data_IF_995613180676
#
_entry.id   IF_995613180676
#
_cell.length_a   1.000
_cell.length_b   1.000
_cell.length_c   1.000
_cell.angle_alpha   90.00
_cell.angle_beta   90.00
_cell.angle_gamma   90.00
#
_symmetry.space_group_name_H-M   'P 1'
#
loop_
_entity.id
_entity.type
_entity.pdbx_description
1 polymer ?
#
# COMPACT_ATOMS: atom_id res chain seq x y z
N UNK A 1 -3.92 92.73 -2.73
CA UNK A 1 -3.94 91.77 -1.71
C UNK A 1 -5.21 90.43 -1.67
N UNK A 2 -6.46 90.61 -0.98
CA UNK A 2 -7.04 89.72 -0.78
C UNK A 2 -7.39 88.51 -1.93
N UNK A 3 -7.26 88.54 -3.06
CA UNK A 3 -7.23 87.50 -4.22
C UNK A 3 -6.20 86.98 -4.19
N UNK A 4 -5.00 87.48 -3.83
CA UNK A 4 -3.86 86.26 -3.30
C UNK A 4 -3.79 85.73 -2.48
N UNK A 5 -4.55 85.93 -1.39
CA UNK A 5 -5.04 85.12 -0.01
C UNK A 5 -5.45 84.04 -0.45
N UNK A 6 -6.71 84.31 -0.80
CA UNK A 6 -7.51 83.38 -1.40
C UNK A 6 -6.95 82.33 -2.28
N UNK A 7 -6.15 82.53 -3.46
CA UNK A 7 -5.34 81.74 -4.06
C UNK A 7 -4.20 80.67 -3.27
N UNK A 8 -3.37 81.60 -2.04
CA UNK A 8 -2.99 80.35 -1.32
C UNK A 8 -3.10 79.38 -0.56
N UNK A 9 -4.85 80.01 0.41
CA UNK A 9 -5.74 79.11 0.99
C UNK A 9 -6.15 77.87 0.39
N UNK A 10 -7.15 78.18 -1.52
CA UNK A 10 -6.85 76.80 -2.51
C UNK A 10 -5.54 76.03 -2.22
N UNK A 11 -4.69 76.64 -2.23
CA UNK A 11 -3.31 75.79 -3.30
C UNK A 11 -2.70 74.95 -1.50
N UNK A 12 -2.90 75.39 -0.28
CA UNK A 12 -2.93 75.08 1.04
C UNK A 12 -3.49 73.83 1.06
N UNK A 13 -5.04 74.02 1.13
CA UNK A 13 -5.71 73.00 1.29
C UNK A 13 -6.18 72.04 0.39
N UNK A 14 -5.33 72.44 -1.33
CA UNK A 14 -5.15 71.10 -1.87
C UNK A 14 -4.18 70.65 -2.17
N UNK A 15 -3.01 70.96 -1.16
CA UNK A 15 -1.87 70.47 -0.80
C UNK A 15 -1.59 69.55 0.60
N UNK A 16 -2.67 69.61 1.45
CA UNK A 16 -3.23 68.82 2.07
C UNK A 16 -3.97 67.45 2.28
N UNK A 17 -4.94 68.24 1.13
CA UNK A 17 -6.04 66.91 0.81
C UNK A 17 -5.06 65.79 -0.14
N UNK A 18 -4.21 66.02 -0.66
CA UNK A 18 -3.64 65.18 -1.96
C UNK A 18 -3.00 63.89 -0.99
N UNK A 19 -2.10 64.37 0.11
CA UNK A 19 -1.51 63.07 0.55
C UNK A 19 -2.35 62.45 1.36
N UNK A 20 -3.47 62.80 1.38
CA UNK A 20 -4.62 62.18 2.81
C UNK A 20 -5.58 61.07 1.11
N UNK A 21 -5.65 60.84 0.70
CA UNK A 21 -6.44 60.48 -0.46
C UNK A 21 -5.74 59.70 -1.34
N UNK A 22 -4.27 60.01 -1.76
CA UNK A 22 -3.43 59.41 -2.08
C UNK A 22 -3.13 57.11 -1.76
N UNK A 23 -3.25 57.38 -0.56
CA UNK A 23 -2.84 56.17 -0.78
C UNK A 23 -4.67 55.41 -0.54
N UNK A 24 -6.12 55.50 -1.05
CA UNK A 24 -7.06 55.16 -1.04
C UNK A 24 -7.16 55.28 -2.14
N UNK A 25 -6.91 56.38 -3.28
CA UNK A 25 -6.71 55.70 -4.98
C UNK A 25 -5.52 55.00 -4.90
N UNK A 26 -4.59 54.68 -4.66
CA UNK A 26 -3.79 53.20 -4.35
C UNK A 26 -4.36 52.53 -4.78
N UNK A 27 -5.09 52.20 -3.49
CA UNK A 27 -5.27 50.77 -2.88
C UNK A 27 -6.58 50.56 -3.70
N UNK A 28 -7.48 51.52 -4.61
CA UNK A 28 -7.97 51.07 -5.05
C UNK A 28 -8.18 51.22 -6.58
N UNK A 29 -7.05 51.10 -7.18
CA UNK A 29 -6.28 51.01 -8.46
C UNK A 29 -5.55 49.60 -8.42
N UNK A 30 -5.24 48.85 -7.37
CA UNK A 30 -4.59 47.78 -7.33
C UNK A 30 -5.43 46.36 -7.94
N UNK A 31 -4.68 45.67 -8.89
CA UNK A 31 -5.23 44.56 -8.90
C UNK A 31 -6.05 43.72 -8.38
N UNK A 32 -7.10 43.17 -8.57
CA UNK A 32 -7.60 41.73 -7.95
C UNK A 32 -6.99 40.41 -8.07
N UNK A 33 -6.58 39.99 -7.46
CA UNK A 33 -6.35 38.64 -7.27
C UNK A 33 -6.54 37.58 -6.70
N UNK A 34 -6.71 36.31 -7.01
CA UNK A 34 -7.09 35.30 -6.33
C UNK A 34 -6.33 34.86 -5.49
N UNK A 35 -6.86 34.29 -4.19
CA UNK A 35 -5.85 33.75 -3.33
C UNK A 35 -6.59 32.19 -2.95
N UNK A 36 -5.67 31.30 -2.59
CA UNK A 36 -6.08 29.92 -1.98
C UNK A 36 -5.68 29.75 -0.28
N UNK A 37 -6.18 29.01 0.09
CA UNK A 37 -5.71 28.37 1.59
C UNK A 37 -4.73 27.07 1.36
N UNK A 38 -3.68 26.94 2.25
CA UNK A 38 -3.27 25.94 2.36
C UNK A 38 -4.00 24.65 2.54
N UNK A 39 -3.98 23.42 1.94
CA UNK A 39 -4.60 22.14 2.51
C UNK A 39 -3.69 22.00 3.38
N UNK A 40 -4.46 21.20 4.57
CA UNK A 40 -4.00 20.40 5.96
C UNK A 40 -4.70 18.90 5.74
N UNK A 41 -4.57 18.35 5.68
CA UNK A 41 -4.07 16.95 5.99
C UNK A 41 -3.39 16.16 6.24
N UNK A 42 -4.36 14.96 7.34
CA UNK A 42 -3.11 13.65 7.83
C UNK A 42 -2.65 12.92 6.97
N UNK A 43 -0.85 12.53 7.59
CA UNK A 43 -0.50 12.22 6.61
C UNK A 43 0.47 11.19 7.20
N UNK A 44 0.75 9.99 7.38
CA UNK A 44 1.19 8.45 7.93
C UNK A 44 2.20 8.28 6.63
N UNK A 45 3.47 7.82 6.87
CA UNK A 45 4.32 7.07 5.86
C UNK A 45 3.74 5.77 5.81
N UNK A 46 4.14 5.01 4.80
CA UNK A 46 3.67 3.82 4.80
C UNK A 46 4.64 3.20 3.60
N UNK A 47 5.15 2.13 3.86
CA UNK A 47 5.55 1.26 2.66
C UNK A 47 4.33 0.35 2.48
N UNK A 48 3.99 0.55 1.11
CA UNK A 48 2.86 -0.63 0.65
C UNK A 48 4.15 -1.79 -0.15
N UNK A 49 2.89 -2.92 -0.11
CA UNK A 49 3.30 -4.25 -0.88
C UNK A 49 1.87 -5.16 -1.19
N UNK A 50 2.50 -5.93 -2.15
CA UNK A 50 1.31 -7.03 -2.31
C UNK A 50 1.70 -8.30 -0.93
N UNK A 51 0.48 -8.52 -0.67
CA UNK A 51 0.73 -10.16 0.29
C UNK A 51 -0.35 -10.85 -0.46
N UNK A 52 -0.31 -11.84 0.20
CA UNK A 52 -1.14 -13.07 0.60
C UNK A 52 -1.49 -13.82 1.63
N UNK A 53 -2.67 -14.63 2.14
CA UNK A 53 -2.68 -14.86 3.06
C UNK A 53 -2.22 -16.11 3.49
N UNK A 54 -1.01 -16.65 4.09
CA UNK A 54 -0.96 -17.97 4.05
C UNK A 54 -0.34 -18.35 5.73
N UNK A 55 -0.47 -19.69 5.88
CA UNK A 55 -0.55 -20.32 7.73
C UNK A 55 1.64 -20.69 7.44
N UNK A 56 2.15 -20.32 8.65
CA UNK A 56 3.31 -20.50 9.24
C UNK A 56 4.14 -21.60 8.44
N UNK A 57 2.92 -22.30 8.63
CA UNK A 57 3.76 -23.61 8.21
C UNK A 57 2.39 -24.17 7.32
N UNK A 58 2.61 -25.40 6.41
CA UNK A 58 1.86 -25.75 5.27
C UNK A 58 2.78 -27.28 4.93
N UNK A 59 2.10 -28.36 5.28
CA UNK A 59 2.52 -29.28 5.13
C UNK A 59 2.15 -30.38 3.93
N UNK A 60 2.22 -30.57 2.90
CA UNK A 60 2.05 -30.87 1.73
C UNK A 60 1.79 -32.96 1.66
N UNK A 61 1.02 -33.46 2.00
CA UNK A 61 0.82 -34.85 2.50
C UNK A 61 1.04 -35.91 0.40
N UNK A 62 2.02 -36.02 0.14
CA UNK A 62 2.52 -36.69 -1.30
C UNK A 62 2.36 -38.22 -1.05
N UNK A 63 2.48 -38.97 -1.97
CA UNK A 63 2.69 -40.34 -2.59
C UNK A 63 4.07 -40.04 -3.41
N UNK A 64 5.07 -41.28 -3.37
CA UNK A 64 6.38 -41.13 -4.21
C UNK A 64 5.79 -41.94 -5.49
N UNK A 65 4.49 -42.66 -5.72
CA UNK A 65 4.00 -43.57 -6.81
C UNK A 65 2.57 -42.65 -6.69
N UNK A 66 2.19 -42.84 -8.07
CA UNK A 66 0.63 -42.40 -8.83
C UNK A 66 -0.15 -43.61 -8.07
N UNK A 67 -1.44 -43.06 -7.15
CA UNK A 67 -2.08 -43.42 -7.07
C UNK A 67 -3.82 -43.44 -6.94
N UNK A 68 -4.71 -44.00 -6.39
CA UNK A 68 -6.07 -44.14 -6.61
C UNK A 68 -6.88 -43.56 -5.37
N UNK A 69 -7.30 -42.46 -4.88
CA UNK A 69 -7.41 -42.50 -3.74
C UNK A 69 -9.50 -42.99 -3.65
N UNK A 70 -9.27 -44.04 -2.69
CA UNK A 70 -10.71 -44.73 -3.10
C UNK A 70 -11.34 -43.32 -2.09
N UNK A 71 -11.01 -43.39 -0.89
CA UNK A 71 -11.81 -42.42 0.35
C UNK A 71 -11.20 -41.78 0.52
N UNK A 72 -11.11 -40.48 0.88
CA UNK A 72 -10.99 -39.51 1.70
C UNK A 72 -11.61 -39.38 3.25
N UNK A 73 -10.91 -39.48 4.66
CA UNK A 73 -11.80 -39.58 5.54
C UNK A 73 -11.19 -38.16 6.28
N UNK A 74 -11.11 -37.37 5.72
CA UNK A 74 -10.98 -35.76 6.40
C UNK A 74 -11.62 -34.79 5.28
N UNK A 75 -11.87 -33.37 5.97
CA UNK A 75 -12.55 -33.02 5.03
C UNK A 75 -11.46 -31.52 5.09
N UNK A 76 -11.89 -29.97 4.61
CA UNK A 76 -11.13 -28.97 4.46
C UNK A 76 -11.76 -28.33 5.73
N UNK A 77 -10.94 -27.78 6.53
CA UNK A 77 -11.27 -27.00 8.00
C UNK A 77 -11.11 -27.39 9.06
N UNK A 78 -11.08 -29.52 9.17
CA UNK A 78 -11.21 -30.73 10.15
C UNK A 78 -9.50 -30.73 10.46
N UNK A 79 -9.30 -30.96 11.83
CA UNK A 79 -8.29 -30.68 12.68
C UNK A 79 -7.67 -32.25 12.55
N UNK A 80 -6.68 -32.76 12.22
CA UNK A 80 -6.07 -34.02 12.65
C UNK A 80 -4.76 -33.75 13.10
N UNK A 81 -4.95 -35.30 13.96
CA UNK A 81 -3.59 -35.64 14.67
C UNK A 81 -2.26 -36.62 13.72
N UNK A 82 -0.85 -36.06 14.15
CA UNK A 82 0.19 -37.33 13.62
C UNK A 82 -0.13 -38.12 13.40
N UNK A 83 -0.46 -38.96 12.11
CA UNK A 83 -0.62 -40.62 12.62
C UNK A 83 -1.99 -41.27 12.26
N UNK A 84 -2.98 -39.70 12.32
CA UNK A 84 -4.42 -40.53 11.65
C UNK A 84 -4.55 -40.46 10.13
N UNK A 85 -5.32 -41.92 10.24
CA UNK A 85 -5.88 -41.81 8.79
C UNK A 85 -6.38 -41.02 8.16
N UNK A 86 -5.72 -40.08 6.60
CA UNK A 86 -6.55 -38.80 6.36
C UNK A 86 -7.00 -39.72 5.01
N UNK A 87 -6.23 -41.02 4.44
CA UNK A 87 -7.30 -41.49 2.76
C UNK A 87 -6.59 -43.00 2.78
N UNK A 88 -7.48 -43.74 2.30
CA UNK A 88 -7.52 -44.82 1.85
C UNK A 88 -7.16 -45.22 0.12
N UNK A 89 -6.66 -45.56 -0.29
CA UNK A 89 -6.28 -46.18 -1.68
C UNK A 89 -6.52 -47.51 -1.87
N UNK A 90 -7.12 -46.82 -3.37
CA UNK A 90 -7.40 -48.34 -4.57
C UNK A 90 -5.70 -48.74 -4.79
N UNK A 91 -5.97 -49.91 -4.17
CA UNK A 91 -4.73 -50.64 -4.47
C UNK A 91 -4.71 -51.14 -6.12
N UNK A 92 -5.82 -51.84 -6.32
CA UNK A 92 -6.01 -52.25 -7.55
C UNK A 92 -6.43 -51.67 -8.76
N UNK A 93 -6.63 -49.95 -8.24
CA UNK A 93 -6.90 -48.75 -9.64
C UNK A 93 -5.61 -48.13 -9.62
N UNK A 94 -4.79 -48.04 -8.19
CA UNK A 94 -3.33 -47.27 -8.36
C UNK A 94 -2.52 -47.98 -9.28
N UNK A 95 -2.66 -49.54 -9.56
CA UNK A 95 -1.51 -50.73 -9.97
C UNK A 95 -2.11 -50.19 -11.43
N UNK A 96 -3.41 -50.32 -11.85
CA UNK A 96 -4.14 -50.17 -13.34
C UNK A 96 -3.22 -48.86 -13.73
N UNK A 97 -3.48 -47.36 -12.97
CA UNK A 97 -2.96 -46.74 -13.40
C UNK A 97 -1.97 -46.11 -13.50
N UNK A 98 -0.39 -47.01 -13.07
CA UNK A 98 0.62 -47.04 -12.97
C UNK A 98 0.77 -47.62 -14.32
N UNK A 99 0.07 -48.83 -14.76
CA UNK A 99 0.28 -49.21 -15.82
C UNK A 99 0.42 -48.61 -16.93
N UNK A 100 -0.81 -48.17 -17.14
CA UNK A 100 -1.69 -46.56 -17.80
C UNK A 100 -0.41 -45.62 -18.44
N UNK A 101 0.28 -44.99 -17.26
CA UNK A 101 0.96 -44.44 -17.59
C UNK A 101 2.45 -44.73 -17.83
N UNK A 102 2.85 -45.90 -17.47
CA UNK A 102 3.90 -46.98 -18.12
C UNK A 102 3.76 -46.69 -19.64
N UNK A 103 2.42 -47.07 -20.11
CA UNK A 103 2.57 -47.44 -21.94
C UNK A 103 2.75 -46.11 -22.09
N UNK A 104 2.03 -45.01 -21.91
CA UNK A 104 2.19 -43.67 -22.30
C UNK A 104 3.50 -43.27 -22.27
N UNK A 105 4.60 -44.02 -21.86
CA UNK A 105 6.14 -43.35 -21.83
C UNK A 105 6.24 -42.01 -20.62
N UNK A 106 5.23 -41.82 -19.70
CA UNK A 106 5.35 -41.04 -18.74
C UNK A 106 6.00 -41.44 -17.76
N UNK A 107 6.23 -42.56 -17.39
CA UNK A 107 6.93 -43.07 -16.51
C UNK A 107 8.16 -43.75 -16.70
N UNK A 108 9.66 -43.55 -16.45
CA UNK A 108 10.37 -44.20 -16.97
C UNK A 108 11.33 -45.57 -15.70
N UNK A 109 9.93 -46.13 -16.09
CA UNK A 109 10.21 -47.76 -15.81
C UNK A 109 10.42 -48.85 -16.57
N UNK A 110 11.19 -49.87 -16.02
CA UNK A 110 11.17 -50.84 -17.20
C UNK A 110 9.77 -51.95 -16.80
N UNK A 111 9.33 -52.95 -17.56
CA UNK A 111 8.03 -53.52 -17.31
C UNK A 111 8.00 -54.47 -16.02
N UNK A 112 9.34 -54.74 -15.83
CA UNK A 112 9.51 -55.69 -14.69
C UNK A 112 9.47 -54.56 -12.96
N UNK A 113 9.83 -53.37 -13.54
CA UNK A 113 9.36 -52.41 -12.31
C UNK A 113 8.11 -52.23 -11.69
N UNK A 114 7.18 -52.01 -12.65
CA UNK A 114 6.21 -52.07 -12.85
C UNK A 114 5.43 -52.61 -11.18
N UNK A 115 5.75 -53.72 -12.14
CA UNK A 115 4.86 -54.85 -11.02
C UNK A 115 5.29 -54.99 -9.79
N UNK A 116 6.64 -54.44 -9.25
CA UNK A 116 7.32 -53.67 -8.08
C UNK A 116 6.98 -53.21 -7.35
N UNK A 117 6.88 -51.83 -8.17
CA UNK A 117 6.48 -50.45 -7.72
C UNK A 117 4.77 -50.72 -7.09
N UNK A 118 3.77 -51.78 -7.77
CA UNK A 118 2.73 -51.40 -7.44
C UNK A 118 2.36 -52.38 -5.96
N UNK A 119 3.29 -53.11 -5.60
CA UNK A 119 3.65 -54.01 -4.39
C UNK A 119 3.72 -53.00 -3.25
N UNK A 120 4.67 -51.53 -3.77
CA UNK A 120 4.77 -50.59 -2.61
C UNK A 120 3.81 -49.01 -2.67
N UNK A 121 2.73 -49.19 -3.13
CA UNK A 121 1.23 -48.73 -3.26
C UNK A 121 1.17 -48.63 -1.55
N UNK A 122 0.86 -47.74 -0.49
CA UNK A 122 0.55 -47.67 0.50
C UNK A 122 -1.20 -47.97 0.55
N UNK A 123 -1.50 -49.28 1.54
CA UNK A 123 -3.21 -49.07 1.74
C UNK A 123 -3.85 -47.60 2.02
N UNK A 124 -3.08 -47.25 3.16
CA UNK A 124 -3.71 -46.01 4.34
C UNK A 124 -2.75 -44.94 3.88
N UNK A 125 -2.67 -43.78 3.73
CA UNK A 125 -1.94 -42.68 3.75
C UNK A 125 -1.92 -42.02 5.11
N UNK A 126 -1.55 -41.80 6.10
CA UNK A 126 -1.58 -41.01 7.58
C UNK A 126 -0.80 -39.55 7.55
N UNK A 127 -1.43 -38.79 8.27
CA UNK A 127 -1.18 -37.79 8.55
C UNK A 127 0.78 -37.69 9.23
N UNK A 128 1.32 -37.05 8.64
CA UNK A 128 2.89 -36.67 9.05
C UNK A 128 2.63 -35.86 10.31
N UNK A 129 1.73 -34.57 10.24
CA UNK A 129 1.99 -33.60 11.23
C UNK A 129 0.39 -33.78 11.25
N UNK A 130 0.06 -32.58 12.95
CA UNK A 130 -1.12 -32.31 13.90
C UNK A 130 -1.61 -31.25 13.04
N UNK A 131 -2.49 -30.95 12.61
CA UNK A 131 -2.99 -29.49 12.21
C UNK A 131 -4.18 -29.66 11.64
N UNK A 132 -4.49 -28.18 10.88
CA UNK A 132 -5.78 -28.24 10.03
C UNK A 132 -5.60 -28.37 8.75
N UNK A 133 -6.69 -29.42 7.78
CA UNK A 133 -6.78 -29.62 6.90
C UNK A 133 -6.98 -28.43 6.17
N UNK A 134 -6.30 -28.38 5.15
CA UNK A 134 -6.75 -26.75 3.77
C UNK A 134 -6.94 -26.99 2.44
N UNK A 135 -6.36 -28.14 2.04
CA UNK A 135 -6.83 -28.43 0.90
C UNK A 135 -6.94 -30.27 0.48
N UNK A 136 -7.70 -30.92 -0.04
CA UNK A 136 -7.99 -31.94 -0.45
C UNK A 136 -7.64 -32.62 -1.92
N UNK A 137 -7.41 -34.18 -2.34
CA UNK A 137 -7.36 -33.56 -3.50
C UNK A 137 -8.72 -34.25 -4.08
N UNK A 138 -10.11 -34.88 -3.26
CA UNK A 138 -10.96 -35.25 -3.80
C UNK A 138 -11.19 -36.98 -3.53
N UNK A 139 -11.98 -37.91 -3.02
CA UNK A 139 -12.64 -38.88 -3.01
C UNK A 139 -12.85 -39.42 -4.62
N UNK A 140 -11.84 -40.29 -5.12
CA UNK A 140 -12.16 -41.20 -6.35
C UNK A 140 -11.18 -40.38 -7.24
N UNK A 141 -10.11 -39.86 -6.75
CA UNK A 141 -9.08 -39.33 -7.63
C UNK A 141 -8.24 -40.08 -8.11
N UNK A 142 -7.31 -39.61 -9.01
CA UNK A 142 -6.13 -40.13 -9.35
C UNK A 142 -5.11 -39.33 -9.34
N UNK A 143 -4.47 -39.29 -8.32
CA UNK A 143 -2.90 -38.81 -8.00
C UNK A 143 -2.14 -39.26 -8.56
N UNK A 144 -0.95 -38.26 -9.28
CA UNK A 144 -0.10 -38.13 -9.70
C UNK A 144 1.11 -38.24 -8.52
N UNK A 145 2.77 -38.85 -9.13
CA UNK A 145 3.75 -39.10 -8.32
C UNK A 145 3.71 -37.34 -7.78
N UNK A 146 4.21 -37.19 -6.54
CA UNK A 146 4.29 -35.91 -5.77
C UNK A 146 3.15 -34.90 -5.81
N UNK A 147 2.33 -35.06 -6.51
CA UNK A 147 1.17 -34.47 -5.98
C UNK A 147 0.59 -33.88 -4.45
N UNK A 148 0.09 -33.41 -4.19
CA UNK A 148 -0.70 -33.22 -2.74
C UNK A 148 -1.93 -33.93 -2.98
N UNK A 149 -1.89 -34.95 -1.82
CA UNK A 149 -3.40 -35.63 -1.54
C UNK A 149 -4.26 -34.67 -0.55
N UNK A 150 -3.29 -34.34 0.54
CA UNK A 150 -3.47 -33.33 1.55
C UNK A 150 -2.70 -32.68 1.82
N UNK A 151 -3.00 -31.32 1.84
CA UNK A 151 -2.47 -30.13 2.75
C UNK A 151 -3.09 -29.97 4.26
N UNK A 152 -1.99 -29.92 5.05
CA UNK A 152 -2.49 -29.55 6.40
C UNK A 152 -1.60 -28.67 7.13
N UNK A 153 -2.24 -27.30 7.34
CA UNK A 153 -1.51 -26.17 7.93
C UNK A 153 -1.52 -26.80 9.43
N UNK A 154 0.16 -26.63 9.53
CA UNK A 154 0.81 -27.16 10.81
C UNK A 154 1.46 -25.64 11.60
N UNK A 155 0.90 -25.66 13.18
CA UNK A 155 1.51 -24.62 13.62
C UNK A 155 0.56 -22.73 13.79
N UNK A 156 -0.56 -22.81 13.85
CA UNK A 156 -1.18 -20.85 14.19
C UNK A 156 -2.00 -20.88 13.57
N UNK A 157 -2.29 -19.51 13.51
CA UNK A 157 -2.84 -18.76 12.70
C UNK A 157 -2.65 -18.62 11.08
N UNK A 158 -3.78 -18.10 10.85
CA UNK A 158 -3.41 -17.90 9.13
C UNK A 158 -2.94 -16.06 9.06
N UNK A 159 -2.22 -16.18 8.23
CA UNK A 159 -1.37 -14.60 8.50
C UNK A 159 -1.56 -14.06 7.26
N UNK A 160 -0.28 -13.03 6.92
CA UNK A 160 -0.37 -12.56 5.62
C UNK A 160 1.32 -12.68 4.97
N UNK A 161 1.90 -13.22 4.04
CA UNK A 161 3.05 -13.23 3.94
C UNK A 161 3.19 -11.52 2.79
N UNK A 162 3.65 -10.55 3.02
CA UNK A 162 3.83 -9.37 2.16
C UNK A 162 5.28 -9.53 1.38
N UNK A 163 5.49 -8.72 0.42
CA UNK A 163 6.52 -8.93 -0.37
C UNK A 163 6.88 -7.34 -0.48
N UNK A 164 7.70 -6.94 -0.09
CA UNK A 164 8.79 -6.15 0.43
C UNK A 164 9.68 -5.72 -0.30
N UNK A 165 10.23 -4.52 -1.28
CA UNK A 165 10.82 -3.80 -2.16
C UNK A 165 12.36 -4.33 -0.94
N UNK A 166 13.03 -4.41 -1.71
CA UNK A 166 14.84 -4.55 -0.99
C UNK A 166 14.91 -2.94 -0.61
N UNK A 167 14.53 -1.59 -1.48
CA UNK A 167 14.86 -0.36 -1.22
C UNK A 167 14.06 0.13 0.56
N UNK A 168 12.84 -0.79 0.58
CA UNK A 168 12.20 -0.09 1.70
C UNK A 168 12.76 -1.23 3.12
N UNK A 169 12.80 -2.22 3.04
CA UNK A 169 13.63 -3.29 3.97
C UNK A 169 14.20 -2.66 5.33
N UNK A 170 14.55 -1.63 4.77
CA UNK A 170 15.41 -0.99 6.01
C UNK A 170 14.82 -0.55 7.14
N UNK A 171 13.59 0.14 6.50
CA UNK A 171 12.51 1.26 7.47
C UNK A 171 11.38 0.30 7.91
N UNK A 172 11.61 -1.23 8.10
CA UNK A 172 10.41 -2.27 8.32
C UNK A 172 11.23 -2.76 9.71
N UNK A 173 10.13 -2.78 11.03
CA UNK A 173 10.63 -3.34 12.31
C UNK A 173 9.65 -4.39 12.72
N UNK A 174 10.14 -4.94 13.31
CA UNK A 174 8.99 -5.77 14.23
C UNK A 174 7.46 -5.22 15.36
N UNK A 175 6.68 -5.49 15.32
CA UNK A 175 5.93 -5.01 15.69
C UNK A 175 4.93 -3.70 14.93
N UNK A 176 5.41 -3.02 13.57
CA UNK A 176 4.79 -2.24 13.78
C UNK A 176 3.76 -2.33 12.82
N UNK A 177 2.59 -1.26 13.48
CA UNK A 177 1.56 -1.27 12.59
C UNK A 177 1.16 -1.52 11.59
N UNK A 178 -0.10 -2.44 10.62
CA UNK A 178 -0.06 -2.67 9.57
C UNK A 178 -1.66 -2.30 9.16
N UNK A 179 -1.91 -2.01 8.12
CA UNK A 179 -3.31 -1.99 7.63
C UNK A 179 -3.11 -2.58 5.99
N UNK A 180 -4.35 -3.88 5.76
CA UNK A 180 -4.43 -4.55 4.86
C UNK A 180 -6.03 -4.51 4.46
N UNK A 181 -5.89 -4.72 2.79
CA UNK A 181 -7.28 -4.55 2.37
C UNK A 181 -7.19 -6.17 1.38
N UNK A 182 -7.83 -7.16 1.71
CA UNK A 182 -8.35 -8.45 0.66
C UNK A 182 -8.80 -8.04 -0.77
N UNK A 183 -8.38 -8.44 -1.66
CA UNK A 183 -8.97 -8.09 -2.94
C UNK A 183 -10.16 -8.77 -2.72
N UNK A 184 -10.67 -9.17 -2.10
CA UNK A 184 -11.99 -10.12 -1.95
C UNK A 184 -12.93 -9.51 -1.41
N UNK A 185 -12.57 -7.89 -0.14
CA UNK A 185 -13.10 -7.61 0.75
C UNK A 185 -12.99 -5.93 0.27
N UNK A 186 -12.71 -4.96 -0.62
CA UNK A 186 -12.25 -4.02 -1.03
C UNK A 186 -12.45 -2.58 -0.35
N UNK A 187 -13.41 -2.88 0.48
CA UNK A 187 -14.17 -1.66 0.84
C UNK A 187 -14.56 -1.91 2.75
N UNK A 188 -13.22 -2.98 2.92
CA UNK A 188 -13.15 -3.63 4.28
C UNK A 188 -11.90 -2.95 4.46
N UNK A 189 -11.62 -2.22 5.48
CA UNK A 189 -9.53 -2.36 5.53
C UNK A 189 -9.57 -3.25 7.43
N UNK A 190 -8.68 -3.76 6.98
CA UNK A 190 -8.11 -4.88 8.32
C UNK A 190 -6.75 -4.24 9.05
N UNK A 191 -6.40 -4.86 10.17
CA UNK A 191 -5.69 -4.09 11.07
C UNK A 191 -4.76 -5.69 11.49
N UNK A 192 -3.64 -5.26 11.37
CA UNK A 192 -2.38 -6.15 11.97
C UNK A 192 -1.36 -6.02 12.37
N UNK A 193 0.14 -6.69 12.91
CA UNK A 193 1.21 -5.79 13.15
C UNK A 193 2.54 -6.64 12.47
N UNK A 194 3.54 -6.59 12.01
CA UNK A 194 4.79 -6.95 11.45
C UNK A 194 5.25 -8.13 12.71
N UNK A 195 5.16 -9.54 12.20
CA UNK A 195 5.38 -10.37 12.90
C UNK A 195 6.80 -11.04 13.14
N UNK A 196 7.06 -11.39 11.71
CA UNK A 196 8.57 -11.67 11.16
C UNK A 196 8.83 -10.75 10.12
N UNK A 197 10.44 -10.69 9.89
CA UNK A 197 11.18 -10.34 8.87
C UNK A 197 12.00 -11.25 8.46
N UNK A 198 11.99 -12.15 7.21
CA UNK A 198 12.70 -12.99 6.57
C UNK A 198 14.04 -12.88 6.37
N UNK A 199 15.35 -13.53 6.73
CA UNK A 199 16.25 -13.68 6.68
C UNK A 199 16.99 -13.48 5.21
N UNK A 200 16.40 -13.56 3.96
CA UNK A 200 16.34 -14.02 3.04
C UNK A 200 15.67 -13.13 1.85
N UNK A 201 16.28 -12.42 0.81
CA UNK A 201 15.68 -11.74 -0.44
C UNK A 201 15.08 -12.85 -1.26
N UNK A 202 14.37 -12.83 -1.98
CA UNK A 202 13.91 -13.29 -2.64
C UNK A 202 13.83 -12.39 -4.76
N UNK A 203 13.89 -12.90 -5.22
CA UNK A 203 13.03 -12.14 -7.25
C UNK A 203 11.88 -12.31 -7.23
N UNK A 204 11.20 -12.11 -7.30
CA UNK A 204 9.80 -11.77 -8.07
C UNK A 204 9.64 -10.93 -8.90
N UNK A 205 8.69 -11.60 -10.10
CA UNK A 205 8.27 -10.73 -11.31
C UNK A 205 6.52 -9.95 -10.97
N UNK A 206 7.14 -8.81 -11.35
CA UNK A 206 6.21 -7.74 -11.14
C UNK A 206 5.53 -7.10 -12.62
N UNK A 207 4.69 -8.27 -12.88
CA UNK A 207 4.54 -7.91 -14.46
C UNK A 207 5.53 -8.16 -15.20
N UNK A 208 6.16 -7.29 -16.20
CA UNK A 208 7.76 -7.62 -16.99
C UNK A 208 9.04 -7.58 -16.45
N UNK A 209 9.09 -6.75 -15.07
CA UNK A 209 10.00 -6.29 -14.17
C UNK A 209 10.48 -7.02 -13.34
N UNK A 210 11.34 -7.89 -12.93
CA UNK A 210 12.19 -8.67 -11.97
C UNK A 210 12.75 -7.33 -10.67
N UNK A 211 12.10 -7.92 -9.99
CA UNK A 211 12.56 -6.73 -8.95
C UNK A 211 13.06 -8.22 -7.44
N UNK A 212 13.64 -7.05 -6.20
CA UNK A 212 14.27 -7.99 -5.39
C UNK A 212 13.27 -7.75 -4.04
N UNK A 213 12.62 -8.92 -3.78
CA UNK A 213 12.19 -8.49 -2.60
C UNK A 213 12.40 -9.53 -1.00
N UNK A 214 11.92 -9.11 -0.29
CA UNK A 214 12.13 -9.72 1.72
C UNK A 214 10.89 -9.97 1.88
N UNK A 215 10.38 -11.40 2.22
CA UNK A 215 9.00 -11.29 2.56
C UNK A 215 8.85 -10.57 4.26
N UNK A 216 7.96 -10.42 4.17
CA UNK A 216 7.31 -10.03 5.64
C UNK A 216 6.08 -10.44 6.22
N UNK A 217 6.18 -11.35 7.42
CA UNK A 217 4.73 -11.64 7.88
C UNK A 217 4.12 -10.92 8.49
N UNK A 218 2.42 -10.89 8.60
CA UNK A 218 1.72 -9.86 9.20
C UNK A 218 0.96 -10.77 10.02
N UNK A 219 0.48 -10.46 11.10
CA UNK A 219 -0.40 -11.46 11.99
C UNK A 219 -1.54 -9.99 12.22
N UNK A 220 -2.60 -10.81 12.13
CA UNK A 220 -3.97 -9.83 11.56
C UNK A 220 -4.45 -9.63 13.33
N UNK A 221 -4.51 -8.48 13.34
CA UNK A 221 -5.45 -8.25 15.01
C UNK A 221 -6.40 -8.99 15.49
N UNK A 222 -7.11 -9.65 14.36
CA UNK A 222 -8.92 -10.46 14.87
C UNK A 222 -8.21 -11.31 13.64
N UNK A 223 -8.51 -12.48 14.11
CA UNK A 223 -8.65 -13.70 13.20
C UNK A 223 -10.55 -13.47 12.82
N UNK A 224 -10.35 -13.70 11.36
CA UNK A 224 -11.43 -14.02 9.96
C UNK A 224 -11.33 -14.96 9.82
N UNK A 225 -12.66 -15.79 9.86
CA UNK A 225 -12.64 -16.96 9.15
C UNK A 225 -13.27 -16.75 7.76
N UNK A 226 -13.38 -15.68 7.34
CA UNK A 226 -13.49 -15.67 5.65
C UNK A 226 -12.66 -15.42 5.05
N UNK A 227 -11.12 -14.70 5.81
CA UNK A 227 -9.62 -15.09 5.16
C UNK A 227 -9.57 -16.75 4.81
N UNK A 228 -8.99 -16.78 3.36
CA UNK A 228 -8.50 -18.17 3.27
C UNK A 228 -7.03 -17.96 2.76
N UNK A 229 -6.32 -19.18 2.80
CA UNK A 229 -5.07 -18.98 2.00
C UNK A 229 -4.86 -18.76 0.90
N UNK A 230 -4.12 -18.45 0.71
CA UNK A 230 -4.01 -17.88 -1.03
C UNK A 230 -5.01 -16.84 -1.48
N UNK A 231 -5.99 -15.98 -0.67
CA UNK A 231 -5.73 -14.89 -1.25
C UNK A 231 -5.01 -14.20 -1.10
N UNK A 232 -5.02 -12.60 -2.32
CA UNK A 232 -4.09 -11.61 -2.23
C UNK A 232 -5.05 -10.23 -1.26
N UNK A 233 -4.12 -9.88 -1.26
CA UNK A 233 -4.30 -8.26 0.20
C UNK A 233 -3.65 -7.24 -0.25
N UNK A 234 -3.64 -6.44 -0.38
CA UNK A 234 -3.15 -4.78 -0.08
C UNK A 234 -2.36 -4.69 1.06
N UNK A 235 -1.33 -4.47 1.16
CA UNK A 235 -0.49 -4.29 2.35
C UNK A 235 0.24 -2.82 2.31
N UNK A 236 -0.30 -2.74 3.52
CA UNK A 236 0.75 -0.72 4.08
C UNK A 236 0.84 -0.83 5.32
N UNK A 237 2.29 -1.14 5.37
CA UNK A 237 3.28 -0.90 6.61
C UNK A 237 3.52 0.41 7.54
N UNK A 238 2.87 0.85 8.12
CA UNK A 238 3.31 2.10 9.41
C UNK A 238 4.68 2.20 9.55
N UNK A 239 4.84 3.44 8.87
CA UNK A 239 6.27 3.58 9.08
C UNK A 239 6.49 4.85 10.47
N UNK A 240 5.31 5.67 10.37
CA UNK A 240 5.95 6.56 11.29
C UNK A 240 4.44 7.19 11.88
N UNK A 241 3.68 7.56 13.33
CA UNK A 241 2.80 8.42 13.56
C UNK A 241 2.20 9.12 12.56
N UNK A 242 0.74 9.48 12.70
CA UNK A 242 -0.09 10.09 11.68
C UNK A 242 0.67 11.53 12.04
N UNK A 243 0.65 12.61 11.16
CA UNK A 243 1.14 13.92 11.31
C UNK A 243 0.28 14.84 10.02
N UNK A 244 -0.30 16.07 11.08
CA UNK A 244 -0.60 16.74 10.16
C UNK A 244 0.13 17.92 9.47
N UNK A 245 -0.06 17.68 7.80
CA UNK A 245 1.15 18.37 7.04
C UNK A 245 0.39 19.46 5.97
N UNK A 246 1.04 20.39 5.63
CA UNK A 246 0.61 21.42 4.79
C UNK A 246 0.97 21.07 3.55
N UNK A 247 -0.40 21.24 2.75
CA UNK A 247 0.45 20.95 1.19
C UNK A 247 -0.13 22.30 0.33
N UNK A 248 0.43 22.37 -0.81
CA UNK A 248 0.03 23.53 -1.41
C UNK A 248 -0.11 22.87 -3.09
N UNK A 249 -0.73 23.43 -3.95
CA UNK A 249 -0.52 22.81 -5.05
C UNK A 249 0.73 23.12 -6.01
N UNK A 250 1.17 22.54 -6.86
CA UNK A 250 2.29 22.92 -7.60
C UNK A 250 2.20 24.42 -8.28
N UNK A 251 1.57 24.63 -8.84
CA UNK A 251 0.61 26.04 -9.76
C UNK A 251 0.80 27.37 -8.65
N UNK A 252 1.53 27.29 -7.36
CA UNK A 252 1.38 28.42 -6.77
C UNK A 252 2.82 28.50 -5.99
N UNK A 253 3.69 27.68 -6.52
CA UNK A 253 4.94 27.54 -5.99
C UNK A 253 5.82 28.19 -7.17
N UNK A 254 7.02 28.94 -6.73
CA UNK A 254 7.69 29.31 -7.55
C UNK A 254 9.18 29.43 -7.38
N UNK A 255 10.51 29.09 -8.09
CA UNK A 255 11.62 28.91 -8.33
C UNK A 255 12.46 29.59 -8.69
N UNK A 256 13.75 30.37 -7.83
CA UNK A 256 14.65 30.99 -8.59
C UNK A 256 15.93 30.39 -8.12
N UNK A 257 17.14 31.43 -8.52
CA UNK A 257 18.40 31.02 -8.22
C UNK A 257 18.59 30.86 -6.41
N UNK A 258 17.52 31.17 -5.38
CA UNK A 258 17.71 31.32 -4.18
C UNK A 258 17.02 30.47 -3.11
N UNK A 259 16.38 29.82 -4.21
CA UNK A 259 15.40 28.20 -4.10
C UNK A 259 13.87 28.15 -4.18
N UNK A 260 12.69 28.24 -3.82
CA UNK A 260 11.49 27.84 -3.80
C UNK A 260 10.83 29.01 -2.42
N UNK A 261 9.53 29.23 -3.69
CA UNK A 261 9.34 30.48 -3.08
C UNK A 261 7.77 30.92 -3.01
N UNK A 262 6.59 31.34 -2.35
CA UNK A 262 5.12 31.66 -2.62
C UNK A 262 5.21 33.56 -2.69
N UNK A 263 4.11 33.62 -2.82
CA UNK A 263 3.44 34.92 -2.76
C UNK A 263 2.17 35.05 -1.53
N UNK A 264 2.64 35.52 -0.53
CA UNK A 264 1.57 35.52 0.62
C UNK A 264 0.86 36.96 0.56
N UNK A 265 -0.45 36.62 0.86
CA UNK A 265 -1.31 38.16 1.45
C UNK A 265 -1.10 38.58 2.65
N UNK A 266 -0.81 39.71 3.00
CA UNK A 266 -0.77 40.27 3.87
C UNK A 266 -1.00 41.90 3.90
N UNK A 267 -2.06 41.86 4.49
CA UNK A 267 -2.28 43.78 4.83
C UNK A 267 -2.12 44.41 3.51
N UNK A 268 -2.93 43.51 2.37
CA UNK A 268 -3.08 44.56 1.06
C UNK A 268 -1.71 44.57 0.27
N UNK A 269 -0.56 43.22 0.53
CA UNK A 269 0.65 43.61 -0.14
C UNK A 269 0.66 41.66 -0.33
N UNK A 270 1.29 41.52 -1.80
CA UNK A 270 1.92 40.46 -1.95
C UNK A 270 3.62 40.43 -1.40
N UNK A 271 3.41 39.41 -0.37
CA UNK A 271 4.71 39.09 -0.01
C UNK A 271 5.62 37.97 -0.26
N UNK A 272 6.37 38.47 -1.01
CA UNK A 272 7.84 36.59 -1.27
C UNK A 272 7.86 36.50 0.16
N UNK A 273 7.70 35.10 0.28
CA UNK A 273 8.32 34.38 1.36
C UNK A 273 9.12 33.01 1.01
N UNK A 274 10.16 32.45 1.42
CA UNK A 274 10.73 31.36 0.88
C UNK A 274 9.86 30.24 1.82
N UNK A 275 10.40 28.86 1.13
CA UNK A 275 9.61 27.77 2.02
C UNK A 275 10.60 26.59 1.70
N UNK A 276 10.10 25.77 2.34
CA UNK A 276 10.97 24.55 2.01
C UNK A 276 9.64 23.56 1.81
N UNK A 277 9.97 22.57 0.49
CA UNK A 277 9.07 21.65 0.55
C UNK A 277 9.30 20.68 1.04
N UNK A 278 8.43 19.10 0.88
CA UNK A 278 8.41 18.14 1.60
C UNK A 278 8.46 16.99 0.42
N UNK A 279 7.47 16.15 1.07
CA UNK A 279 6.76 14.88 -0.10
C UNK A 279 6.06 15.76 -1.20
N UNK A 280 6.10 15.02 -2.01
CA UNK A 280 5.31 15.10 -3.28
C UNK A 280 3.63 14.24 -3.48
N UNK A 281 2.84 14.84 -4.04
CA UNK A 281 1.32 14.15 -4.05
C UNK A 281 0.90 14.37 -5.63
N UNK A 282 0.29 13.47 -5.85
CA UNK A 282 -0.46 13.95 -7.19
C UNK A 282 -1.01 15.49 -7.19
N UNK A 283 -1.53 15.77 -6.22
CA UNK A 283 -2.44 17.71 -6.41
C UNK A 283 -1.41 18.76 -5.79
N UNK A 284 -0.39 18.39 -5.13
CA UNK A 284 0.61 19.34 -4.51
C UNK A 284 1.83 18.75 -3.84
N UNK A 285 2.48 19.41 -3.55
CA UNK A 285 3.33 19.25 -2.32
C UNK A 285 2.95 19.64 -0.74
N UNK A 286 4.14 18.89 -0.21
CA UNK A 286 4.10 19.09 1.59
C UNK A 286 5.18 20.38 1.84
N UNK A 287 4.72 21.57 2.41
CA UNK A 287 5.11 22.36 2.95
C UNK A 287 5.91 22.74 4.36
N UNK A 288 7.42 21.76 4.31
CA UNK A 288 7.82 21.56 5.86
C UNK A 288 8.07 22.99 6.80
N UNK A 289 7.94 24.18 5.74
CA UNK A 289 8.55 25.92 6.41
C UNK A 289 8.39 26.47 5.34
N UNK A 290 8.03 27.73 6.42
CA UNK A 290 7.48 29.17 5.49
C UNK A 290 6.31 29.27 5.88
N UNK A 291 4.98 28.49 5.83
CA UNK A 291 3.84 28.50 5.59
C UNK A 291 2.76 28.13 6.59
N UNK A 292 2.07 28.42 7.12
CA UNK A 292 0.97 27.87 8.12
C UNK A 292 -0.22 27.72 7.14
N UNK A 293 -0.93 27.20 8.16
CA UNK A 293 -2.31 26.36 7.33
C UNK A 293 -3.55 27.69 6.99
N UNK A 294 -2.91 29.03 7.60
CA UNK A 294 -4.27 30.32 7.88
C UNK A 294 -3.39 31.13 7.21
N UNK A 295 -2.52 30.90 6.24
CA UNK A 295 -2.17 32.05 5.49
C UNK A 295 -2.60 31.83 4.10
N UNK A 296 -2.76 33.18 3.60
CA UNK A 296 -3.62 33.08 1.79
C UNK A 296 -2.67 33.44 0.88
N UNK A 297 -2.46 32.15 -0.18
CA UNK A 297 -1.65 32.26 -1.15
C UNK A 297 -2.29 32.56 -2.37
N UNK A 298 -1.07 33.37 -3.08
CA UNK A 298 -1.54 34.18 -4.92
C UNK A 298 -1.59 32.85 -5.09
N UNK A 299 -3.21 32.67 -5.52
CA UNK A 299 -3.01 31.21 -6.68
C UNK A 299 -2.23 31.38 -8.29
N UNK A 300 -2.16 33.02 -8.39
CA UNK A 300 -1.44 33.31 -9.80
C UNK A 300 0.19 33.81 -9.05
N UNK A 301 0.83 33.51 -9.15
CA UNK A 301 2.24 34.00 -8.61
C UNK A 301 2.87 35.42 -9.99
N UNK A 302 3.06 35.13 -11.18
CA UNK A 302 3.49 35.94 -11.66
C UNK A 302 2.39 37.76 -12.02
N UNK A 303 1.31 37.15 -11.66
CA UNK A 303 0.45 38.40 -11.34
C UNK A 303 0.72 39.36 -10.16
N UNK A 304 1.37 38.94 -9.61
CA UNK A 304 1.79 39.64 -8.16
C UNK A 304 3.57 40.41 -7.98
N UNK A 305 3.76 39.57 -8.80
CA UNK A 305 5.42 39.88 -9.19
C UNK A 305 6.02 41.51 -9.53
N UNK A 306 6.33 41.65 -8.29
CA UNK A 306 7.02 43.13 -8.22
C UNK A 306 5.66 43.90 -7.82
N UNK A 307 4.42 44.13 -7.57
CA UNK A 307 3.61 44.90 -7.00
C UNK A 307 3.19 44.86 -5.92
N UNK A 308 3.43 46.16 -5.50
CA UNK A 308 3.53 46.29 -3.71
C UNK A 308 2.38 46.14 -3.01
N UNK A 309 1.05 46.46 -4.15
CA UNK A 309 -0.43 46.36 -3.24
C UNK A 309 -1.45 45.90 -4.41
N UNK A 310 -1.53 45.10 -3.98
CA UNK A 310 -2.64 43.96 -4.41
C UNK A 310 -4.02 44.12 -3.85
N UNK A 311 -5.41 43.68 -4.54
CA UNK A 311 -6.63 43.21 -3.87
C UNK A 311 -7.42 41.78 -4.06
N UNK A 312 -7.57 41.48 -2.94
CA UNK A 312 -8.56 40.10 -3.04
C UNK A 312 -9.48 39.94 -3.19
N UNK A 313 -9.98 38.85 -4.31
CA UNK A 313 -11.73 38.20 -4.71
C UNK A 313 -12.11 38.54 -3.11
N UNK A 314 -13.11 39.20 -2.98
CA UNK A 314 -13.60 39.09 -1.93
C UNK A 314 -14.06 40.16 -0.66
N UNK A 315 -12.48 41.07 -1.19
CA UNK A 315 -12.35 41.93 0.13
C UNK A 315 -13.32 42.95 -0.03
N UNK A 316 -14.67 43.45 0.28
CA UNK A 316 -15.31 45.11 0.37
C UNK A 316 -14.37 45.83 0.31
N UNK A 317 -14.28 46.94 -0.50
CA UNK A 317 -13.64 48.11 -0.23
C UNK A 317 -14.56 48.83 0.74
#
# INVERSE_FOLDING_TARGET
>A
MKKAIAAVAVFALAAAFVPAFLPTIIESSAPVCSVTSPIVRTFCETVDGAGEFSYKSEHEITCALPVVIERLYVEEGEFVETGEVVALVDKKSSAAFIQSLGRMNMLNFAATDLQAAASLIPEKITADCSGRVISTCGSNSAVQSGTGIVTIANGGELGIVAAVSELDIAKIQLGQDVTFTPAAYPDEVFFGKVSEISSAARSRYNGAVLETVVDVRITPDVPDERFKSGLSTDVSIILSESREIVVLPYSVIEQDDAGEYVYVYESGQAVRREIKTGKEFADGTEIRFGISENDEIFSEPKAVEGKKYVRVEGENA
#
